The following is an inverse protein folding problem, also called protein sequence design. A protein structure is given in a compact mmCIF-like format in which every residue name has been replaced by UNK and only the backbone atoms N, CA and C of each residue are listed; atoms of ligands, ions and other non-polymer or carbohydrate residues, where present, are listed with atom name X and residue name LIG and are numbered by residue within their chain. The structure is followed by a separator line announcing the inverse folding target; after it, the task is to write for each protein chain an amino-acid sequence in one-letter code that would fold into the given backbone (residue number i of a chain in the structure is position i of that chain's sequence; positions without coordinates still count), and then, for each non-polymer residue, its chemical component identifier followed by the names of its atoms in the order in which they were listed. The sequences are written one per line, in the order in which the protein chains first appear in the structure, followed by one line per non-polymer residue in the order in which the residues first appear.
data_IF_371176746753
#
_entry.id   IF_371176746753
#
_cell.length_a   1.000
_cell.length_b   1.000
_cell.length_c   1.000
_cell.angle_alpha   90.00
_cell.angle_beta   90.00
_cell.angle_gamma   90.00
#
_symmetry.space_group_name_H-M   'P 1'
#
loop_
_entity.id
_entity.type
_entity.pdbx_description
1 polymer ?
#
# COMPACT_ATOMS: atom_id res chain seq x y z
N UNK A 1 -0.62 -26.67 -5.88
CA UNK A 1 0.73 -26.79 -5.36
C UNK A 1 0.88 -25.20 -5.71
N UNK A 2 1.86 -24.06 -4.74
CA UNK A 2 2.07 -23.19 -4.63
C UNK A 2 3.43 -23.15 -6.22
N UNK A 3 3.09 -21.87 -6.87
CA UNK A 3 4.43 -21.59 -7.96
C UNK A 3 5.66 -21.85 -7.25
N UNK A 4 6.28 -22.27 -8.35
CA UNK A 4 8.24 -22.28 -7.58
C UNK A 4 8.25 -21.07 -7.44
N UNK A 5 8.30 -20.09 -7.93
CA UNK A 5 8.22 -18.08 -7.49
C UNK A 5 7.73 -17.91 -5.90
N UNK A 6 6.53 -18.65 -5.85
CA UNK A 6 6.36 -18.28 -4.55
C UNK A 6 7.02 -18.95 -3.11
N UNK A 7 6.99 -20.40 -3.97
CA UNK A 7 8.20 -21.45 -2.57
C UNK A 7 9.51 -20.70 -2.56
N UNK A 8 9.89 -19.55 -3.88
CA UNK A 8 11.33 -19.13 -3.13
C UNK A 8 10.92 -17.78 -2.73
N UNK A 9 10.08 -17.38 -2.61
CA UNK A 9 9.64 -16.17 -2.01
C UNK A 9 9.50 -16.36 -0.23
N UNK A 10 8.93 -17.69 -0.07
CA UNK A 10 8.44 -17.94 1.06
C UNK A 10 9.90 -18.68 2.28
N UNK A 11 11.28 -19.05 0.96
CA UNK A 11 12.08 -19.68 1.60
C UNK A 11 13.33 -18.08 1.73
N UNK A 12 12.97 -17.06 1.49
CA UNK A 12 13.42 -15.87 1.88
C UNK A 12 13.06 -15.69 3.15
N UNK A 13 11.18 -15.08 2.95
CA UNK A 13 11.10 -14.76 4.33
C UNK A 13 11.73 -15.66 5.78
N UNK A 14 11.56 -16.95 5.51
CA UNK A 14 11.63 -17.59 6.40
C UNK A 14 13.37 -17.42 7.11
N UNK A 15 14.31 -17.02 6.10
CA UNK A 15 15.45 -16.84 6.17
C UNK A 15 15.86 -15.17 6.71
N UNK A 16 14.60 -14.16 6.50
CA UNK A 16 15.06 -13.02 6.13
C UNK A 16 16.14 -12.09 7.68
N UNK A 17 15.70 -12.36 8.10
CA UNK A 17 16.34 -11.77 9.66
C UNK A 17 17.91 -12.28 9.55
N UNK A 18 18.28 -13.50 9.26
CA UNK A 18 19.55 -14.02 9.18
C UNK A 18 20.32 -13.33 8.24
N UNK A 19 19.46 -13.35 7.13
CA UNK A 19 20.41 -12.75 6.20
C UNK A 19 20.45 -11.28 6.07
N UNK A 20 19.28 -10.88 6.33
CA UNK A 20 19.69 -8.88 7.07
C UNK A 20 21.38 -9.07 8.15
N UNK A 21 20.96 -9.98 9.15
CA UNK A 21 22.22 -10.08 9.88
C UNK A 21 23.66 -10.02 8.93
N UNK A 22 23.98 -11.13 8.16
CA UNK A 22 25.12 -11.19 7.20
C UNK A 22 25.40 -9.92 5.96
N UNK A 23 24.14 -8.98 5.89
CA UNK A 23 23.99 -8.37 5.09
C UNK A 23 24.71 -7.07 5.18
N UNK A 24 24.27 -7.07 6.79
CA UNK A 24 24.63 -6.06 7.87
C UNK A 24 26.46 -6.19 7.68
N UNK A 25 26.80 -7.19 7.89
CA UNK A 25 27.79 -7.56 8.35
C UNK A 25 28.78 -7.12 7.19
N UNK A 26 28.49 -7.92 6.05
CA UNK A 26 29.18 -7.23 4.74
C UNK A 26 28.95 -5.55 4.36
N UNK A 27 28.12 -5.05 4.77
CA UNK A 27 27.54 -3.89 4.27
C UNK A 27 28.92 -2.84 5.09
N UNK A 28 29.31 -3.22 6.55
CA UNK A 28 30.17 -2.62 7.59
C UNK A 28 31.74 -3.29 7.33
N UNK A 29 31.85 -4.38 6.60
CA UNK A 29 33.08 -4.80 5.88
C UNK A 29 33.40 -3.62 5.00
N UNK A 30 32.61 -3.74 4.24
CA UNK A 30 32.76 -2.17 2.90
C UNK A 30 32.72 -1.31 3.35
N UNK A 31 32.51 -0.44 4.48
CA UNK A 31 32.28 0.58 4.87
C UNK A 31 32.75 0.95 6.35
N UNK A 32 33.86 0.97 6.53
CA UNK A 32 34.28 0.76 8.07
C UNK A 32 34.15 2.32 8.49
N UNK A 33 33.86 3.60 7.86
CA UNK A 33 33.45 4.48 8.13
C UNK A 33 32.01 4.85 9.13
N UNK A 34 30.87 3.55 8.31
CA UNK A 34 30.09 3.61 8.86
C UNK A 34 29.97 4.01 10.47
N UNK A 35 30.55 2.84 11.28
CA UNK A 35 30.76 2.73 12.84
C UNK A 35 30.40 4.54 13.05
N UNK A 36 31.42 5.12 12.85
CA UNK A 36 31.48 6.54 13.51
C UNK A 36 30.82 7.33 12.78
N UNK A 37 29.91 6.78 11.39
CA UNK A 37 28.41 7.93 10.82
C UNK A 37 27.25 7.22 11.58
N UNK A 38 27.29 6.43 11.71
CA UNK A 38 25.28 5.73 12.11
C UNK A 38 25.69 5.91 13.66
N UNK A 39 26.81 5.46 14.20
CA UNK A 39 26.72 4.81 15.63
C UNK A 39 26.73 3.59 16.45
N UNK A 40 26.21 3.34 17.46
CA UNK A 40 26.22 2.05 18.00
C UNK A 40 24.52 1.67 17.36
N UNK A 41 23.63 2.59 17.11
CA UNK A 41 22.62 1.79 16.67
C UNK A 41 22.39 1.42 15.10
N UNK A 42 23.47 1.76 14.15
CA UNK A 42 23.52 2.18 12.92
C UNK A 42 23.46 0.62 12.46
N UNK A 43 23.88 -0.65 13.37
CA UNK A 43 23.94 -2.20 12.43
C UNK A 43 22.16 -2.64 12.88
N UNK A 44 21.49 -1.49 13.90
CA UNK A 44 20.47 -1.91 14.18
C UNK A 44 19.55 -1.46 12.84
N UNK A 45 19.18 -0.55 12.62
CA UNK A 45 18.53 0.32 11.74
C UNK A 45 18.85 -0.18 10.23
N UNK A 46 20.04 -0.95 10.08
CA UNK A 46 20.32 -1.47 9.01
C UNK A 46 20.02 -3.27 8.35
N UNK A 47 19.70 -3.52 9.28
CA UNK A 47 18.92 -4.61 9.98
C UNK A 47 17.77 -4.89 9.51
N UNK A 48 16.69 -3.46 10.36
CA UNK A 48 15.33 -3.22 9.76
C UNK A 48 15.44 -3.02 8.31
N UNK A 49 15.87 -2.39 7.27
CA UNK A 49 16.26 -1.97 6.28
C UNK A 49 16.14 -3.31 5.39
N UNK A 50 17.46 -3.94 5.76
CA UNK A 50 17.46 -5.47 5.10
C UNK A 50 16.78 -6.30 4.93
N UNK A 51 15.86 -6.29 6.03
CA UNK A 51 14.60 -7.16 6.64
C UNK A 51 13.75 -6.55 5.56
N UNK A 52 13.20 -5.11 5.57
CA UNK A 52 11.94 -4.81 4.62
C UNK A 52 12.37 -4.69 3.09
N UNK A 53 13.61 -4.18 2.78
CA UNK A 53 13.80 -5.15 1.54
C UNK A 53 13.95 -6.36 0.52
N UNK A 54 13.96 -7.55 2.25
CA UNK A 54 13.90 -8.36 1.85
C UNK A 54 12.50 -9.05 1.06
N UNK A 55 11.62 -8.56 1.92
CA UNK A 55 10.20 -8.89 1.97
C UNK A 55 9.40 -8.27 1.05
N UNK A 56 10.07 -6.86 0.69
CA UNK A 56 9.75 -6.54 -1.05
C UNK A 56 10.25 -7.30 -1.83
N UNK A 57 11.66 -8.12 -1.68
CA UNK A 57 12.06 -8.76 -2.79
C UNK A 57 11.64 -10.16 -3.12
N UNK A 58 10.89 -10.55 -1.79
CA UNK A 58 10.06 -11.99 -2.01
C UNK A 58 8.67 -11.67 -2.28
N UNK A 59 8.06 -10.11 -2.35
CA UNK A 59 7.03 -10.02 -2.75
C UNK A 59 6.73 -9.95 -4.48
N UNK A 60 8.03 -9.18 -4.66
CA UNK A 60 8.19 -8.95 -6.43
C UNK A 60 8.69 -10.55 -7.09
N UNK A 61 9.20 -11.34 -6.48
CA UNK A 61 9.27 -12.45 -7.18
C UNK A 61 8.40 -13.19 -6.88
N UNK A 62 7.03 -13.31 -6.25
CA UNK A 62 6.40 -14.24 -5.79
C UNK A 62 5.29 -14.02 -6.67
N UNK A 63 5.55 -12.98 -7.29
CA UNK A 63 4.35 -11.91 -8.39
C UNK A 63 4.98 -11.64 -9.75
N UNK A 64 6.14 -11.95 -9.68
CA UNK A 64 6.92 -11.60 -10.73
C UNK A 64 6.91 -10.52 -11.73
N UNK A 65 6.67 -9.50 -10.33
CA UNK A 65 6.71 -7.82 -10.77
C UNK A 65 7.72 -7.63 -10.35
N UNK A 66 8.95 -7.11 -10.67
CA UNK A 66 10.20 -6.55 -10.56
C UNK A 66 9.77 -4.83 -9.71
N UNK A 67 8.52 -4.18 -10.14
CA UNK A 67 8.10 -2.80 -10.39
C UNK A 67 7.99 -2.75 -8.50
N UNK A 68 7.45 -3.70 -7.67
CA UNK A 68 7.02 -3.63 -6.73
C UNK A 68 8.12 -3.62 -6.11
N UNK A 69 9.62 -3.80 -6.02
CA UNK A 69 10.76 -3.79 -5.34
C UNK A 69 11.72 -2.52 -5.68
N UNK A 70 11.51 -2.25 -7.27
CA UNK A 70 11.76 -1.26 -7.57
C UNK A 70 11.56 0.14 -7.00
N UNK A 71 9.91 0.48 -6.99
CA UNK A 71 9.04 1.35 -6.14
C UNK A 71 9.37 1.34 -4.83
N UNK A 72 9.86 0.30 -4.28
CA UNK A 72 10.48 0.63 -2.51
C UNK A 72 11.84 1.23 -2.42
N UNK A 73 12.46 0.91 -3.51
CA UNK A 73 14.08 1.50 -3.91
C UNK A 73 14.03 3.03 -4.08
N UNK A 74 13.40 3.49 -5.13
CA UNK A 74 12.49 4.79 -5.13
C UNK A 74 12.53 5.96 -4.37
N UNK A 75 11.34 5.06 -3.35
CA UNK A 75 10.75 5.51 -2.16
C UNK A 75 12.20 5.67 -1.15
N UNK A 76 12.81 4.70 -1.24
CA UNK A 76 13.48 5.13 -0.39
C UNK A 76 14.80 5.67 -0.48
N UNK A 77 14.97 5.78 -2.01
CA UNK A 77 16.14 6.91 -2.21
C UNK A 77 15.72 7.95 -1.59
N UNK A 78 14.04 8.88 -2.21
CA UNK A 78 13.74 10.00 -1.85
C UNK A 78 13.81 10.15 -0.34
N UNK A 79 13.60 9.28 0.60
CA UNK A 79 13.61 9.46 2.17
C UNK A 79 14.60 9.00 3.00
N UNK A 80 15.55 8.70 2.55
CA UNK A 80 17.07 8.37 3.59
C UNK A 80 17.80 9.68 2.88
N UNK A 81 17.92 10.34 2.18
CA UNK A 81 18.38 11.76 2.22
C UNK A 81 17.79 12.50 3.32
N UNK A 82 16.48 12.39 3.97
CA UNK A 82 16.29 13.04 5.04
C UNK A 82 16.60 12.74 5.81
N UNK A 83 17.19 11.71 6.10
CA UNK A 83 17.32 10.64 7.55
C UNK A 83 19.15 10.52 7.02
N UNK A 84 19.77 11.58 6.19
CA UNK A 84 21.53 11.25 6.46
C UNK A 84 22.21 10.73 5.67
N UNK A 85 21.08 9.32 5.03
CA UNK A 85 21.91 8.86 4.22
C UNK A 85 22.03 9.13 2.93
N UNK A 86 22.95 8.53 1.43
CA UNK A 86 22.76 8.81 0.69
C UNK A 86 22.65 7.94 -0.52
N UNK A 87 22.12 8.60 -1.84
CA UNK A 87 21.89 7.42 -2.68
C UNK A 87 23.08 6.40 -3.09
N UNK A 88 24.54 6.80 -2.58
CA UNK A 88 25.66 6.02 -2.70
C UNK A 88 25.45 4.58 -1.71
N UNK A 89 24.84 5.50 -0.16
CA UNK A 89 24.37 3.76 0.95
C UNK A 89 23.43 3.06 0.59
N UNK A 90 22.87 3.44 -0.23
CA UNK A 90 21.34 3.05 -0.57
C UNK A 90 21.99 1.74 -2.00
N UNK A 91 22.72 2.18 -2.58
CA UNK A 91 23.19 1.46 -3.91
C UNK A 91 24.34 0.12 -3.12
N UNK A 92 25.01 0.35 -2.38
CA UNK A 92 26.23 0.18 -1.47
C UNK A 92 25.39 -1.17 -0.84
N UNK A 93 24.24 -0.95 -0.45
CA UNK A 93 23.26 -1.47 0.50
C UNK A 93 22.98 -3.06 -0.32
N UNK A 94 22.16 -2.46 -1.37
CA UNK A 94 21.58 -3.04 -2.58
C UNK A 94 22.84 -4.44 -3.21
N UNK A 95 24.11 -3.56 -3.36
CA UNK A 95 25.13 -4.74 -3.88
C UNK A 95 25.65 -5.39 -2.91
N UNK A 96 25.81 -5.59 -1.10
CA UNK A 96 26.11 -6.15 -0.33
C UNK A 96 24.61 -7.25 -0.44
N UNK A 97 23.35 -6.83 -0.32
CA UNK A 97 22.23 -7.86 -0.57
C UNK A 97 22.79 -8.75 -1.26
N UNK A 98 22.80 -8.32 -2.66
CA UNK A 98 22.95 -9.22 -3.70
C UNK A 98 23.88 -10.39 -3.26
N UNK A 99 25.32 -10.16 -3.17
CA UNK A 99 26.49 -10.48 -2.51
C UNK A 99 25.92 -11.89 -1.75
N UNK A 100 25.94 -11.36 -0.38
CA UNK A 100 25.01 -12.02 0.45
C UNK A 100 24.10 -13.48 -0.26
N UNK A 101 23.49 -12.56 -0.95
CA UNK A 101 22.28 -13.44 -1.22
C UNK A 101 22.59 -14.72 -2.14
N UNK A 102 23.73 -14.51 -2.79
CA UNK A 102 25.01 -15.28 -4.23
C UNK A 102 25.57 -16.00 -3.57
N UNK A 103 26.05 -16.04 -1.71
CA UNK A 103 26.90 -16.67 -1.08
C UNK A 103 25.61 -17.80 -0.79
N UNK A 104 25.23 -17.05 0.35
CA UNK A 104 24.20 -17.70 1.04
C UNK A 104 22.75 -18.33 0.70
N UNK A 105 22.16 -18.26 -0.60
CA UNK A 105 21.07 -18.89 -1.40
C UNK A 105 21.39 -19.62 -1.86
N UNK A 106 20.53 -21.01 -2.88
CA UNK A 106 20.70 -21.63 -3.89
C UNK A 106 20.70 -21.15 -4.97
N UNK A 107 21.53 -21.02 -5.80
CA UNK A 107 21.94 -20.59 -6.88
C UNK A 107 20.51 -19.66 -8.30
N UNK A 108 19.56 -21.03 -7.95
CA UNK A 108 18.47 -20.63 -8.54
C UNK A 108 17.47 -19.62 -8.17
N UNK A 109 17.61 -19.41 -6.87
CA UNK A 109 17.34 -18.23 -5.84
C UNK A 109 18.01 -17.10 -5.89
N UNK A 110 19.01 -17.00 -5.27
CA UNK A 110 19.94 -15.77 -5.63
C UNK A 110 19.80 -15.35 -7.46
N UNK A 111 20.05 -16.16 -8.46
CA UNK A 111 19.82 -15.37 -9.93
C UNK A 111 18.51 -14.77 -9.80
N UNK A 112 17.90 -15.09 -9.32
CA UNK A 112 16.59 -14.41 -9.62
C UNK A 112 16.55 -13.17 -8.92
N UNK A 113 16.55 -13.26 -7.42
CA UNK A 113 16.95 -12.30 -6.38
C UNK A 113 17.79 -10.93 -7.36
N UNK A 114 19.02 -11.53 -7.45
CA UNK A 114 19.92 -10.68 -8.62
C UNK A 114 18.98 -9.97 -9.41
N UNK A 115 18.69 -10.09 -10.49
CA UNK A 115 17.86 -9.87 -11.30
C UNK A 115 17.43 -8.69 -11.23
N UNK A 116 15.90 -8.59 -10.03
CA UNK A 116 14.84 -8.02 -9.35
C UNK A 116 16.06 -6.56 -8.55
N UNK A 117 17.30 -7.46 -7.87
CA UNK A 117 17.88 -5.90 -7.25
C UNK A 117 18.59 -5.31 -8.63
N UNK A 118 19.23 -5.86 -9.18
CA UNK A 118 19.97 -4.97 -10.35
C UNK A 118 19.04 -4.53 -11.41
N UNK A 119 17.69 -4.27 -11.49
CA UNK A 119 17.03 -3.09 -11.33
C UNK A 119 16.86 -1.96 -10.65
N UNK A 120 16.91 -2.44 -9.25
CA UNK A 120 16.58 -1.45 -8.01
C UNK A 120 18.04 -0.71 -7.99
N UNK A 121 19.12 -1.55 -8.21
CA UNK A 121 20.47 -0.29 -8.55
C UNK A 121 20.20 0.65 -9.69
N UNK A 122 20.10 0.57 -10.71
CA UNK A 122 19.47 1.49 -11.68
C UNK A 122 18.83 2.30 -11.21
N UNK A 123 17.84 2.24 -10.43
CA UNK A 123 17.06 3.38 -9.65
C UNK A 123 17.83 4.05 -8.93
N UNK A 124 18.43 3.60 -7.91
CA UNK A 124 19.62 3.86 -6.37
C UNK A 124 20.97 4.71 -6.90
N UNK A 125 21.46 4.40 -8.97
CA UNK A 125 22.46 5.27 -8.99
C UNK A 125 21.98 6.52 -9.77
N UNK A 126 21.26 6.93 -10.21
CA UNK A 126 20.68 7.83 -11.08
C UNK A 126 21.34 9.08 -10.58
N UNK A 127 21.60 9.77 -10.84
CA UNK A 127 22.48 11.10 -10.65
C UNK A 127 21.02 11.98 -9.57
N UNK A 128 21.88 12.65 -8.72
CA UNK A 128 20.79 13.55 -7.90
C UNK A 128 20.40 14.57 -8.46
N UNK A 129 20.83 15.23 -9.28
CA UNK A 129 20.11 16.16 -10.51
C UNK A 129 19.20 16.03 -11.12
N UNK A 130 19.39 14.46 -11.50
CA UNK A 130 18.13 13.86 -11.55
C UNK A 130 16.83 13.61 -10.58
N UNK A 131 16.33 15.13 -10.53
CA UNK A 131 15.42 14.89 -9.30
C UNK A 131 14.35 14.16 -9.77
N UNK A 132 13.90 13.14 -9.54
CA UNK A 132 12.61 12.40 -9.16
C UNK A 132 12.39 12.87 -8.33
N UNK A 133 11.88 14.47 -7.86
CA UNK A 133 11.77 15.06 -6.44
C UNK A 133 9.81 14.37 -6.70
N UNK A 134 9.59 13.83 -7.85
CA UNK A 134 7.94 13.95 -7.39
C UNK A 134 7.70 13.09 -6.47
N UNK A 135 8.64 11.96 -5.62
CA UNK A 135 8.17 11.40 -4.39
C UNK A 135 8.29 12.78 -3.45
N UNK A 136 9.49 13.14 -3.61
CA UNK A 136 9.43 14.31 -1.90
C UNK A 136 8.61 15.51 -2.13
N UNK A 137 8.04 15.73 -3.82
CA UNK A 137 7.55 16.81 -3.46
C UNK A 137 6.09 16.32 -2.66
N UNK A 138 5.56 17.57 -2.60
CA UNK A 138 4.23 17.09 -1.50
C UNK A 138 3.40 16.88 -2.52
N UNK A 139 1.88 16.17 -2.62
CA UNK A 139 1.14 15.60 -3.15
C UNK A 139 0.40 16.96 -3.56
N UNK A 140 0.38 18.05 -2.46
CA UNK A 140 -0.85 19.21 -2.74
C UNK A 140 0.50 20.28 -3.96
N UNK A 141 0.34 19.84 -5.54
CA UNK A 141 0.45 21.77 -6.00
C UNK A 141 -0.01 22.34 -5.93
N UNK A 142 0.86 23.66 -5.89
CA UNK A 142 0.06 24.99 -6.02
C UNK A 142 -0.60 24.96 -6.83
N UNK A 143 -0.43 24.44 -8.67
CA UNK A 143 -1.46 24.66 -9.38
C UNK A 143 -3.04 23.82 -9.27
N UNK A 144 -3.40 23.12 -8.63
CA UNK A 144 -4.48 21.62 -8.14
C UNK A 144 -5.28 23.12 -7.59
N UNK A 145 -6.52 22.93 -7.97
CA UNK A 145 -7.54 23.89 -7.25
C UNK A 145 -8.13 23.82 -6.22
N UNK A 146 -7.61 22.08 -5.74
CA UNK A 146 -8.18 21.39 -4.30
C UNK A 146 -6.90 21.46 -3.43
N UNK A 147 -5.50 21.87 -4.36
CA UNK A 147 -4.45 21.99 -2.89
C UNK A 147 -4.49 22.66 -1.96
N UNK A 148 -4.72 23.54 -1.99
CA UNK A 148 -5.07 24.64 -1.03
C UNK A 148 -5.88 23.66 -0.31
N UNK A 149 -7.11 23.46 -0.26
CA UNK A 149 -8.17 22.82 0.89
C UNK A 149 -7.38 20.98 1.41
N UNK A 150 -6.98 20.21 0.88
CA UNK A 150 -5.80 19.55 0.91
C UNK A 150 -4.68 19.69 2.35
N UNK A 151 -3.87 20.62 1.71
CA UNK A 151 -3.09 21.20 2.50
C UNK A 151 -3.46 22.06 3.82
N UNK A 152 -4.90 22.70 3.88
CA UNK A 152 -5.21 23.18 4.80
C UNK A 152 -6.70 22.30 6.00
N UNK A 153 -6.96 21.17 5.56
CA UNK A 153 -7.17 19.96 6.10
C UNK A 153 -6.07 19.43 7.05
N UNK A 154 -5.07 18.92 6.45
CA UNK A 154 -3.87 18.25 6.78
C UNK A 154 -3.30 19.45 7.99
N UNK A 155 -2.93 20.68 7.94
CA UNK A 155 -2.34 21.30 8.70
C UNK A 155 -3.36 21.40 9.99
N UNK A 156 -4.34 21.88 9.35
CA UNK A 156 -5.28 21.83 10.88
C UNK A 156 -5.13 20.43 11.35
N UNK A 157 -5.43 19.46 11.40
CA UNK A 157 -4.93 18.09 11.91
C UNK A 157 -3.77 17.71 12.96
N UNK A 158 -2.66 18.05 11.89
CA UNK A 158 -1.44 18.41 12.63
C UNK A 158 -1.60 19.28 13.80
N UNK A 159 -1.86 20.39 13.56
CA UNK A 159 -2.14 21.43 14.36
C UNK A 159 -3.38 20.91 15.45
N UNK A 160 -3.49 19.99 15.50
CA UNK A 160 -4.62 19.08 16.30
C UNK A 160 -5.89 20.61 16.94
N UNK A 161 -6.05 21.01 15.70
CA UNK A 161 -7.82 21.65 15.33
C UNK A 161 -8.89 20.87 14.32
N UNK A 162 -9.31 19.31 14.76
CA UNK A 162 -10.25 19.13 14.40
C UNK A 162 -11.33 19.89 13.89
N UNK A 163 -12.25 20.83 14.39
CA UNK A 163 -13.33 21.29 13.98
C UNK A 163 -12.54 21.85 13.10
N UNK A 164 -11.91 22.80 12.80
CA UNK A 164 -11.49 23.47 11.72
C UNK A 164 -11.32 22.71 10.08
N UNK A 165 -10.33 21.66 10.62
CA UNK A 165 -9.82 19.96 9.50
C UNK A 165 -11.70 19.76 8.89
N UNK A 166 -12.58 19.47 10.03
CA UNK A 166 -13.92 19.38 9.73
C UNK A 166 -14.54 20.14 8.84
N UNK A 167 -14.22 21.54 9.38
CA UNK A 167 -14.92 22.64 8.53
C UNK A 167 -14.44 22.25 7.09
N UNK A 168 -13.65 22.48 6.49
CA UNK A 168 -12.64 22.79 5.05
C UNK A 168 -13.29 21.19 4.50
N UNK A 169 -13.90 20.56 5.06
CA UNK A 169 -14.33 19.07 4.13
C UNK A 169 -15.98 20.07 3.87
N UNK A 170 -16.72 20.12 5.15
CA UNK A 170 -18.27 20.37 5.02
C UNK A 170 -18.46 21.61 4.48
N UNK A 171 -17.40 22.92 4.10
CA UNK A 171 -17.92 23.84 3.21
C UNK A 171 -17.63 23.36 1.51
N UNK A 172 -16.89 22.40 1.66
CA UNK A 172 -16.65 21.92 0.35
C UNK A 172 -17.84 21.25 -0.41
N UNK A 173 -18.22 20.53 -0.16
CA UNK A 173 -19.62 20.05 0.79
C UNK A 173 -20.86 21.03 0.26
N UNK A 174 -21.27 22.02 1.03
CA UNK A 174 -21.58 22.84 0.80
C UNK A 174 -21.13 24.25 -0.59
N UNK A 175 -20.20 23.96 -0.83
CA UNK A 175 -19.68 24.61 -2.48
C UNK A 175 -20.30 24.20 -3.34
N UNK A 176 -21.12 22.77 -3.25
CA UNK A 176 -21.45 21.84 -4.68
C UNK A 176 -20.31 20.98 -5.08
N UNK A 177 -19.58 20.86 -4.20
CA UNK A 177 -18.73 19.54 -4.21
C UNK A 177 -19.32 18.37 -4.22
N UNK A 178 -19.09 17.46 -4.91
CA UNK A 178 -19.96 15.79 -4.21
C UNK A 178 -18.67 15.36 -3.03
N UNK A 179 -19.35 14.66 -1.85
CA UNK A 179 -18.49 13.90 -1.18
C UNK A 179 -17.35 12.64 -2.02
N UNK A 180 -17.64 12.25 -2.88
CA UNK A 180 -16.60 11.55 -3.88
C UNK A 180 -15.11 12.69 -4.61
N UNK A 181 -16.01 13.81 -4.86
CA UNK A 181 -14.72 14.84 -5.14
C UNK A 181 -14.30 15.01 -3.68
N UNK A 182 -14.39 15.51 -2.88
CA UNK A 182 -14.09 15.32 -1.31
C UNK A 182 -12.69 14.39 -1.08
N UNK A 183 -13.34 13.25 -0.78
CA UNK A 183 -12.43 12.13 -0.52
C UNK A 183 -11.62 12.10 -1.41
N UNK A 184 -11.23 12.01 -2.74
CA UNK A 184 -10.48 12.23 -3.92
C UNK A 184 -9.04 13.12 -4.13
N UNK A 185 -9.79 14.42 -3.64
CA UNK A 185 -9.33 15.71 -3.78
C UNK A 185 -8.33 16.34 -2.33
N UNK A 186 -9.25 16.15 -1.68
CA UNK A 186 -8.51 16.32 0.06
C UNK A 186 -7.98 15.36 0.77
N UNK A 187 -9.09 13.94 0.74
CA UNK A 187 -8.80 13.51 1.90
C UNK A 187 -7.90 12.36 1.52
N UNK A 188 -8.04 12.16 0.33
CA UNK A 188 -6.73 10.86 -0.28
C UNK A 188 -5.29 11.35 -0.35
N UNK A 189 -5.30 12.89 -0.66
CA UNK A 189 -4.21 13.45 -0.96
C UNK A 189 -3.34 13.46 0.90
N UNK A 190 -4.00 14.23 1.14
CA UNK A 190 -3.53 14.50 2.88
C UNK A 190 -3.35 13.07 3.47
N UNK A 191 -3.85 11.93 2.82
CA UNK A 191 -3.58 10.91 3.29
C UNK A 191 -1.98 9.80 2.74
N UNK A 192 -1.76 10.55 1.70
CA UNK A 192 -0.61 10.51 1.13
C UNK A 192 0.34 11.62 1.50
N UNK A 193 0.05 12.72 1.70
CA UNK A 193 0.85 13.52 2.29
C UNK A 193 1.04 13.33 4.02
N UNK A 194 0.56 12.95 4.77
CA UNK A 194 1.12 12.47 5.84
C UNK A 194 2.08 11.42 6.12
N UNK A 195 1.90 10.36 5.19
CA UNK A 195 2.86 9.21 4.92
C UNK A 195 3.88 9.72 4.39
N UNK A 196 3.99 10.67 3.58
CA UNK A 196 5.43 11.69 3.17
C UNK A 196 5.92 12.24 4.42
N UNK A 197 4.96 12.75 5.15
CA UNK A 197 5.74 13.70 6.02
C UNK A 197 6.39 12.84 7.00
N UNK A 198 5.54 11.30 7.42
CA UNK A 198 6.18 10.84 8.54
C UNK A 198 7.65 9.82 7.76
N UNK A 199 7.38 9.63 6.87
CA UNK A 199 8.71 8.80 6.16
C UNK A 199 9.93 10.16 5.86
N UNK A 200 9.82 11.27 6.13
CA UNK A 200 10.56 12.54 5.68
C UNK A 200 11.03 12.86 7.43
N UNK A 201 10.40 12.41 8.31
CA UNK A 201 10.64 12.16 9.72
C UNK A 201 10.14 13.82 10.12
N UNK A 202 9.53 14.69 9.52
CA UNK A 202 9.17 15.82 9.24
C UNK A 202 7.75 15.66 10.37
N UNK A 203 6.81 14.05 10.44
CA UNK A 203 5.44 13.55 11.25
C UNK A 203 5.87 12.73 11.98
N UNK A 204 5.67 12.66 13.46
CA UNK A 204 5.51 11.48 14.07
C UNK A 204 4.66 10.57 13.62
N UNK A 205 4.97 9.46 14.37
CA UNK A 205 4.07 8.13 14.48
C UNK A 205 2.55 8.33 15.20
N UNK A 206 2.83 9.62 16.39
CA UNK A 206 1.58 10.06 16.88
C UNK A 206 1.13 10.90 16.28
N UNK A 207 1.81 12.03 14.97
CA UNK A 207 0.78 12.53 13.91
C UNK A 207 -0.02 11.74 13.35
N UNK A 208 0.66 10.36 12.69
CA UNK A 208 0.26 10.05 11.61
C UNK A 208 -1.14 9.24 12.31
N UNK A 209 -1.09 8.42 13.38
CA UNK A 209 -2.09 8.47 14.01
C UNK A 209 -3.23 9.09 14.10
N UNK A 210 -3.30 9.66 14.81
CA UNK A 210 -4.19 10.78 14.96
C UNK A 210 -4.93 11.28 13.66
N UNK A 211 -3.80 12.37 12.80
CA UNK A 211 -4.50 12.40 11.11
C UNK A 211 -5.62 10.81 10.77
N UNK A 212 -5.06 9.93 10.82
CA UNK A 212 -6.14 9.03 10.39
C UNK A 212 -6.97 8.88 11.29
N UNK A 213 -7.20 8.52 12.52
CA UNK A 213 -8.30 8.67 13.78
C UNK A 213 -9.11 9.98 13.23
N UNK A 214 -8.80 10.98 13.31
CA UNK A 214 -9.54 12.08 12.83
C UNK A 214 -10.28 12.25 11.24
N UNK A 215 -9.32 11.75 10.72
CA UNK A 215 -9.79 11.40 8.81
C UNK A 215 -11.16 10.23 9.01
N UNK A 216 -11.22 9.00 9.65
CA UNK A 216 -12.29 8.27 9.82
C UNK A 216 -13.48 8.74 10.49
N UNK A 217 -13.41 9.70 11.40
CA UNK A 217 -14.40 10.62 12.15
C UNK A 217 -15.01 11.66 10.95
N UNK A 218 -14.17 11.86 10.40
CA UNK A 218 -14.37 12.65 9.10
C UNK A 218 -15.16 12.11 8.26
N UNK A 219 -15.39 11.09 8.31
CA UNK A 219 -15.51 9.98 6.93
C UNK A 219 -16.69 10.04 7.25
N UNK A 220 -16.96 9.34 8.31
CA UNK A 220 -18.32 8.62 9.22
C UNK A 220 -19.13 9.91 9.37
N UNK A 221 -19.17 11.25 9.29
CA UNK A 221 -20.10 12.46 8.89
C UNK A 221 -20.00 13.09 7.80
N UNK A 222 -19.14 12.60 6.73
CA UNK A 222 -19.40 13.14 5.09
C UNK A 222 -19.97 11.78 4.64
N UNK A 223 -20.29 10.73 5.37
CA UNK A 223 -21.25 9.60 4.77
C UNK A 223 -22.92 10.03 5.25
N UNK A 224 -22.82 10.55 6.11
CA UNK A 224 -24.54 11.35 6.14
C UNK A 224 -24.63 12.43 5.13
N UNK A 225 -23.96 13.11 4.35
CA UNK A 225 -24.21 14.25 3.13
C UNK A 225 -23.99 12.98 1.87
N UNK A 226 -23.95 11.75 1.93
CA UNK A 226 -24.42 10.96 0.47
C UNK A 226 -25.15 10.73 0.32
N UNK A 227 -25.81 11.34 -0.98
CA UNK A 227 -26.94 10.57 -2.20
C UNK A 227 -27.85 9.34 -1.12
N UNK A 228 -28.76 8.74 -1.22
CA UNK A 228 -29.09 7.78 -0.84
C UNK A 228 -29.98 7.06 -2.32
N UNK A 229 -29.12 6.20 -3.29
CA UNK A 229 -30.29 5.99 -4.27
C UNK A 229 -31.23 4.44 -3.57
N UNK A 230 -31.60 4.38 -3.92
CA UNK A 230 -32.68 2.88 -3.90
C UNK A 230 -31.89 1.47 -3.67
N UNK A 231 -32.23 0.96 -3.00
CA UNK A 231 -32.14 -0.25 -2.56
C UNK A 231 -31.71 -0.91 -3.75
N UNK A 232 -30.49 -1.86 -4.42
CA UNK A 232 -30.24 -2.66 -5.76
C UNK A 232 -30.21 -3.64 -5.93
N UNK A 233 -30.89 -4.14 -4.48
CA UNK A 233 -30.62 -5.73 -4.33
C UNK A 233 -28.97 -6.23 -4.28
N UNK A 234 -28.28 -5.48 -4.48
CA UNK A 234 -26.91 -5.96 -4.47
C UNK A 234 -26.27 -5.80 -3.09
N UNK A 235 -25.36 -6.93 -2.73
CA UNK A 235 -24.27 -6.65 -1.44
C UNK A 235 -23.15 -6.82 -1.72
N UNK A 236 -22.58 -6.21 -1.21
CA UNK A 236 -20.52 -5.87 -1.13
C UNK A 236 -19.97 -6.41 -0.04
N UNK A 237 -18.74 -6.94 -0.05
CA UNK A 237 -17.85 -6.91 1.12
C UNK A 237 -16.98 -6.16 0.85
N UNK A 238 -16.38 -5.26 1.73
CA UNK A 238 -15.40 -4.32 1.84
C UNK A 238 -14.12 -4.87 2.35
N UNK A 239 -12.94 -4.57 2.56
CA UNK A 239 -11.65 -4.48 3.56
C UNK A 239 -10.32 -4.89 3.23
N UNK A 240 -9.61 -4.36 3.83
CA UNK A 240 -8.29 -4.85 3.73
C UNK A 240 -7.66 -6.10 4.00
N UNK A 241 -6.74 -6.78 3.09
CA UNK A 241 -6.42 -7.55 3.61
C UNK A 241 -5.48 -8.34 4.56
N UNK A 242 -5.09 -9.09 5.55
CA UNK A 242 -4.30 -9.55 5.91
C UNK A 242 -2.66 -9.43 6.21
N UNK A 243 -2.36 -8.10 7.01
CA UNK A 243 -1.25 -7.80 7.05
C UNK A 243 -1.07 -6.51 6.99
N UNK A 244 -2.01 -5.86 5.86
CA UNK A 244 -2.53 -4.77 5.90
C UNK A 244 -3.43 -3.66 7.04
N UNK A 245 -3.08 -2.87 7.49
CA UNK A 245 -3.08 -1.89 8.80
C UNK A 245 -4.02 -0.95 7.91
N UNK A 246 -4.33 -0.49 7.15
CA UNK A 246 -4.45 0.67 6.48
C UNK A 246 -6.08 0.02 5.89
N UNK A 247 -7.52 0.87 6.09
CA UNK A 247 -8.52 1.01 5.60
C UNK A 247 -8.71 2.60 5.26
N UNK A 248 -8.50 3.71 5.21
CA UNK A 248 -9.12 5.19 5.06
C UNK A 248 -9.82 4.68 3.74
N UNK A 249 -9.21 4.24 2.60
CA UNK A 249 -9.39 3.94 1.29
C UNK A 249 -10.81 2.92 0.77
N UNK A 250 -10.66 1.77 1.63
CA UNK A 250 -11.68 0.79 1.36
C UNK A 250 -12.50 1.06 1.77
N UNK A 251 -12.67 2.70 3.17
CA UNK A 251 -13.83 2.94 3.87
C UNK A 251 -14.62 3.72 3.01
N UNK A 252 -14.05 4.59 1.88
CA UNK A 252 -14.26 5.33 0.85
C UNK A 252 -15.09 5.20 -0.34
N UNK A 253 -14.73 3.77 -0.57
CA UNK A 253 -15.41 2.68 -1.75
C UNK A 253 -16.62 2.20 -0.93
N UNK A 254 -16.59 1.80 0.56
CA UNK A 254 -17.29 1.07 0.58
C UNK A 254 -18.94 2.19 1.19
N UNK A 255 -18.60 3.69 1.44
CA UNK A 255 -19.66 4.79 1.05
C UNK A 255 -20.06 4.78 0.33
N UNK A 256 -19.24 5.29 -0.98
CA UNK A 256 -19.18 5.21 -2.35
C UNK A 256 -20.27 4.00 -2.84
N UNK A 257 -20.23 3.29 -2.92
CA UNK A 257 -21.01 1.83 -3.00
C UNK A 257 -22.36 1.81 -2.57
N UNK A 258 -23.06 2.18 -1.22
CA UNK A 258 -23.85 2.18 -0.44
C UNK A 258 -24.49 3.05 -1.01
N UNK A 259 -23.86 4.43 -1.05
CA UNK A 259 -24.68 5.70 -1.99
C UNK A 259 -25.30 5.56 -3.33
N UNK A 260 -25.11 4.15 -4.00
CA UNK A 260 -25.11 3.59 -4.67
C UNK A 260 -26.83 2.47 -4.86
N UNK A 261 -26.97 2.42 -3.51
CA UNK A 261 -28.04 1.35 -3.56
C UNK A 261 -27.81 -0.19 -3.05
N UNK A 262 -26.42 -0.19 -2.92
CA UNK A 262 -25.51 -1.49 -2.58
C UNK A 262 -25.68 -1.74 -0.58
N UNK A 263 -25.97 -2.78 -0.13
CA UNK A 263 -25.62 -3.27 0.99
C UNK A 263 -24.29 -3.64 1.45
N UNK A 264 -23.57 -2.59 1.65
CA UNK A 264 -22.65 -2.81 1.97
C UNK A 264 -21.75 -3.23 3.83
N UNK A 265 -20.81 -4.63 3.39
CA UNK A 265 -20.29 -4.79 4.66
C UNK A 265 -18.87 -3.94 4.72
N UNK A 266 -18.37 -2.79 5.85
CA UNK A 266 -17.36 -2.87 5.79
C UNK A 266 -15.87 -3.42 6.91
N UNK A 267 -15.51 -4.47 7.09
CA UNK A 267 -14.93 -4.97 7.90
C UNK A 267 -13.22 -3.92 8.15
N UNK A 268 -12.78 -3.11 7.54
CA UNK A 268 -12.42 -2.27 7.87
C UNK A 268 -10.65 -3.07 7.21
N UNK A 269 -9.80 -3.04 8.06
CA UNK A 269 -8.13 -3.27 7.81
C UNK A 269 -7.88 -4.73 8.26
N UNK A 270 -6.40 -5.25 7.92
CA UNK A 270 -6.36 -6.34 8.64
C UNK A 270 -6.70 -7.52 8.04
N UNK A 271 -7.68 -8.42 7.36
CA UNK A 271 -8.65 -9.02 7.54
C UNK A 271 -7.82 -10.75 7.52
N UNK A 272 -8.02 -11.29 8.22
CA UNK A 272 -7.62 -12.83 7.83
C UNK A 272 -8.60 -13.51 6.83
N UNK A 273 -7.31 -14.07 6.21
CA UNK A 273 -7.94 -14.81 4.67
C UNK A 273 -8.91 -16.15 5.22
N UNK A 274 -8.81 -16.65 6.27
CA UNK A 274 -9.64 -17.92 6.48
C UNK A 274 -10.98 -17.72 6.98
N UNK A 275 -10.83 -16.64 8.01
CA UNK A 275 -12.28 -15.69 8.52
C UNK A 275 -12.81 -14.34 7.15
N UNK A 276 -11.89 -14.21 6.19
CA UNK A 276 -12.63 -13.16 4.79
C UNK A 276 -13.96 -14.69 4.15
N UNK A 277 -13.02 -15.74 4.27
CA UNK A 277 -13.82 -16.77 3.35
C UNK A 277 -14.64 -17.49 4.08
N UNK A 278 -14.79 -17.11 5.09
CA UNK A 278 -16.23 -18.30 5.78
C UNK A 278 -17.23 -16.97 6.16
N UNK A 279 -16.88 -16.09 6.01
CA UNK A 279 -17.70 -14.74 6.06
C UNK A 279 -18.33 -14.61 4.89
N UNK A 280 -17.70 -14.91 3.45
CA UNK A 280 -18.27 -14.46 2.16
C UNK A 280 -18.57 -15.11 1.75
N UNK A 281 -18.63 -16.19 1.88
CA UNK A 281 -18.88 -17.90 1.06
C UNK A 281 -19.71 -18.82 2.34
N UNK A 282 -20.64 -19.49 1.91
CA UNK A 282 -21.51 -20.54 3.05
C UNK A 282 -20.90 -21.96 2.55
N UNK A 283 -21.20 -22.92 3.64
CA UNK A 283 -20.55 -24.42 3.78
C UNK A 283 -20.48 -25.14 2.78
N UNK A 284 -21.77 -24.83 1.68
CA UNK A 284 -22.32 -25.51 0.04
C UNK A 284 -21.33 -24.66 -1.27
N UNK A 285 -20.32 -23.72 -0.66
CA UNK A 285 -19.54 -22.93 -1.72
C UNK A 285 -20.57 -21.41 -2.06
N UNK A 286 -21.39 -21.30 -1.69
CA UNK A 286 -22.46 -20.18 -2.46
C UNK A 286 -21.87 -18.95 -2.06
N UNK A 287 -21.65 -18.15 -2.79
CA UNK A 287 -21.10 -16.97 -2.32
C UNK A 287 -22.32 -15.79 -2.09
N UNK A 288 -22.07 -15.38 -0.48
CA UNK A 288 -23.30 -14.42 0.32
C UNK A 288 -23.30 -12.76 -0.48
N UNK A 289 -22.26 -12.85 -1.14
CA UNK A 289 -22.07 -11.21 -1.80
C UNK A 289 -22.21 -11.05 -3.18
N UNK A 290 -22.51 -10.23 -3.68
CA UNK A 290 -22.32 -10.11 -5.33
C UNK A 290 -20.86 -10.11 -5.49
N UNK A 291 -20.23 -8.72 -4.87
CA UNK A 291 -18.38 -8.12 -4.91
C UNK A 291 -17.96 -8.27 -3.55
N UNK A 292 -16.61 -8.53 -3.22
CA UNK A 292 -16.09 -8.71 -2.59
C UNK A 292 -14.61 -7.59 -2.97
N UNK A 293 -14.47 -6.15 -2.51
CA UNK A 293 -14.16 -5.32 -2.58
C UNK A 293 -12.34 -5.39 -1.61
N UNK A 294 -11.61 -5.62 -2.04
CA UNK A 294 -10.20 -6.16 -1.35
C UNK A 294 -9.38 -4.72 -1.69
N UNK A 295 -8.46 -3.89 -0.68
CA UNK A 295 -7.80 -3.20 -0.47
C UNK A 295 -6.17 -3.37 -0.16
N UNK A 296 -5.46 -3.13 -0.56
CA UNK A 296 -3.98 -3.12 -0.07
C UNK A 296 -3.13 -2.05 -0.33
N UNK A 297 -2.23 -1.42 0.32
CA UNK A 297 -1.91 -0.44 0.39
C UNK A 297 -0.57 0.08 0.03
N UNK A 298 0.24 -1.41 0.45
CA UNK A 298 1.67 -1.36 0.40
C UNK A 298 2.24 -2.37 -0.34
N UNK A 299 2.94 -2.44 -1.34
CA UNK A 299 3.39 -3.64 -1.94
C UNK A 299 3.93 -4.93 -1.14
N UNK A 300 4.23 -5.09 0.34
CA UNK A 300 4.32 -5.86 0.92
C UNK A 300 2.68 -6.74 1.26
N UNK A 301 1.76 -6.35 0.90
CA UNK A 301 0.18 -6.89 0.94
C UNK A 301 0.05 -7.63 -0.27
N UNK A 302 0.54 -7.23 -1.11
CA UNK A 302 0.11 -7.98 -2.54
C UNK A 302 0.23 -9.31 -2.19
N UNK A 303 1.43 -10.39 -1.90
CA UNK A 303 0.84 -11.86 -1.60
C UNK A 303 -0.07 -12.39 -0.82
N UNK A 304 -0.74 -11.49 0.38
CA UNK A 304 -2.23 -11.30 0.96
C UNK A 304 -3.28 -11.16 0.26
N UNK A 305 -3.08 -10.03 -1.09
CA UNK A 305 -4.33 -9.74 -1.53
C UNK A 305 -4.53 -11.28 -2.76
N UNK A 306 -3.18 -11.66 -3.05
CA UNK A 306 -3.00 -13.13 -3.98
C UNK A 306 -4.03 -14.38 -3.37
N UNK A 307 -3.54 -14.80 -1.86
CA UNK A 307 -3.94 -15.29 -1.13
C UNK A 307 -5.49 -15.24 -0.79
N UNK A 308 -6.01 -14.12 -0.61
CA UNK A 308 -7.36 -13.94 -0.44
C UNK A 308 -8.22 -14.01 -1.62
N UNK A 309 -7.77 -13.58 -2.35
CA UNK A 309 -8.02 -13.50 -3.97
C UNK A 309 -8.80 -15.50 -4.10
N UNK A 310 -6.98 -16.25 -4.30
CA UNK A 310 -7.47 -17.58 -4.41
C UNK A 310 -8.64 -18.23 -3.49
N UNK A 311 -7.90 -18.30 -2.38
CA UNK A 311 -9.04 -18.65 -1.42
C UNK A 311 -10.99 -18.28 -1.51
N UNK A 312 -11.21 -17.40 -1.97
CA UNK A 312 -12.70 -16.65 -2.13
C UNK A 312 -12.94 -17.40 -3.94
N UNK A 313 -11.90 -17.44 -4.71
CA UNK A 313 -12.25 -18.07 -5.85
C UNK A 313 -12.65 -19.94 -5.48
N UNK A 314 -12.12 -20.44 -4.60
CA UNK A 314 -11.68 -22.42 -4.42
C UNK A 314 -13.27 -21.97 -3.46
N UNK A 315 -13.13 -21.35 -2.54
CA UNK A 315 -14.31 -21.45 -1.45
C UNK A 315 -15.99 -21.22 -2.65
N UNK A 316 -15.75 -20.31 -3.46
CA UNK A 316 -16.96 -19.68 -4.14
C UNK A 316 -17.53 -21.11 -5.24
N UNK A 317 -16.56 -21.79 -5.42
CA UNK A 317 -16.72 -23.03 -6.70
C UNK A 317 -17.83 -22.87 -7.56
N UNK A 318 -19.54 -22.77 -6.43
CA UNK A 318 -20.55 -23.20 -6.50
C UNK A 318 -21.44 -21.75 -6.75
N UNK A 319 -21.06 -20.69 -7.26
CA UNK A 319 -21.28 -19.74 -7.50
C UNK A 319 -20.02 -18.43 -7.99
N UNK A 320 -21.06 -16.89 -9.12
CA UNK A 320 -19.88 -16.27 -9.31
C UNK A 320 -20.07 -15.16 -8.05
N UNK A 321 -18.88 -14.89 -7.86
CA UNK A 321 -18.28 -14.07 -6.89
C UNK A 321 -17.60 -12.79 -7.24
N UNK A 322 -18.14 -11.73 -7.97
CA UNK A 322 -17.10 -10.52 -7.83
C UNK A 322 -16.07 -10.20 -7.13
N UNK A 323 -15.02 -9.84 -7.66
CA UNK A 323 -13.80 -9.88 -6.87
C UNK A 323 -12.54 -8.37 -7.34
N UNK A 324 -13.08 -7.35 -6.27
CA UNK A 324 -12.86 -6.15 -7.06
C UNK A 324 -11.17 -5.85 -6.22
N UNK A 325 -9.78 -5.65 -6.80
CA UNK A 325 -8.86 -5.15 -5.87
C UNK A 325 -8.64 -3.96 -6.24
N UNK A 326 -7.34 -3.23 -5.05
CA UNK A 326 -7.48 -1.62 -5.34
C UNK A 326 -6.01 -1.38 -4.20
N UNK A 327 -5.56 0.02 -4.02
CA UNK A 327 -4.91 0.90 -3.19
C UNK A 327 -3.15 0.61 -4.18
N UNK A 328 -2.57 0.94 -3.39
CA UNK A 328 -1.51 2.00 -3.89
C UNK A 328 -0.32 0.82 -4.87
N UNK A 329 0.17 -0.25 -4.47
CA UNK A 329 0.35 -1.37 -5.57
C UNK A 329 -0.56 -1.26 -6.94
N UNK A 330 -1.69 -1.20 -6.66
CA UNK A 330 -2.79 -1.77 -8.11
C UNK A 330 -2.75 -0.28 -8.77
N UNK A 331 -2.53 0.74 -8.17
CA UNK A 331 -2.99 2.16 -8.99
C UNK A 331 -1.50 1.97 -9.19
N UNK A 332 -0.24 1.79 -9.31
CA UNK A 332 0.89 1.85 -9.81
C UNK A 332 1.58 0.66 -10.58
N UNK A 333 0.77 -0.59 -10.49
CA UNK A 333 1.46 -1.75 -11.34
C UNK A 333 -0.09 -2.05 -12.02
N UNK A 334 -0.44 -1.56 -14.04
CA UNK A 334 -1.78 -1.88 -14.50
C UNK A 334 -2.32 -3.38 -14.36
N UNK A 335 -1.20 -4.20 -14.17
CA UNK A 335 -1.51 -5.52 -14.59
C UNK A 335 -1.32 -6.51 -13.29
N UNK A 336 -1.36 -6.11 -12.36
CA UNK A 336 -1.45 -6.38 -10.97
C UNK A 336 -2.44 -7.48 -10.72
N UNK A 337 -3.87 -7.00 -11.13
CA UNK A 337 -4.98 -7.48 -10.43
C UNK A 337 -5.25 -8.78 -11.62
N UNK A 338 -4.55 -8.65 -12.86
CA UNK A 338 -4.82 -10.02 -13.33
C UNK A 338 -4.14 -10.99 -12.68
N UNK A 339 -2.76 -10.66 -12.10
CA UNK A 339 -1.75 -11.34 -11.76
C UNK A 339 -2.64 -12.12 -10.32
N UNK A 340 -2.97 -11.71 -9.34
CA UNK A 340 -3.60 -11.93 -8.21
C UNK A 340 -4.75 -12.51 -8.59
N UNK A 341 -5.26 -12.55 -9.73
CA UNK A 341 -6.64 -13.18 -10.21
C UNK A 341 -7.86 -12.62 -10.18
N UNK A 342 -7.66 -11.36 -9.45
CA UNK A 342 -8.59 -10.50 -9.80
C UNK A 342 -10.43 -10.42 -10.98
N UNK A 343 -10.92 -10.02 -11.10
CA UNK A 343 -12.24 -9.69 -11.62
C UNK A 343 -12.40 -8.19 -12.87
N UNK A 344 -11.80 -7.39 -11.65
CA UNK A 344 -11.70 -5.92 -11.55
C UNK A 344 -10.37 -5.07 -11.01
N UNK A 345 -10.29 -3.78 -11.39
CA UNK A 345 -9.53 -2.80 -10.70
C UNK A 345 -9.52 -1.55 -10.63
N UNK A 346 -9.66 -0.57 -9.26
CA UNK A 346 -10.30 0.54 -9.24
C UNK A 346 -8.93 1.33 -8.52
N UNK A 347 -8.46 2.21 -9.33
CA UNK A 347 -7.65 3.70 -8.61
C UNK A 347 -8.35 4.24 -7.74
N UNK A 348 -9.07 4.73 -7.87
CA UNK A 348 -10.14 5.84 -6.79
C UNK A 348 -11.76 5.14 -6.44
N UNK A 349 -12.19 5.76 -5.52
CA UNK A 349 -13.32 5.08 -5.08
C UNK A 349 -14.39 5.44 -5.66
N UNK A 350 -14.41 6.72 -6.87
CA UNK A 350 -15.34 6.42 -7.92
C UNK A 350 -15.41 5.56 -9.10
N UNK A 351 -13.74 5.13 -9.22
CA UNK A 351 -13.57 4.10 -10.86
C UNK A 351 -14.28 2.71 -9.80
N UNK A 352 -13.93 3.01 -8.64
CA UNK A 352 -14.44 1.52 -8.01
C UNK A 352 -15.78 1.46 -7.62
N UNK A 353 -16.69 2.01 -7.76
CA UNK A 353 -18.27 2.08 -8.15
C UNK A 353 -18.80 1.39 -9.91
N UNK A 354 -17.51 2.28 -10.32
CA UNK A 354 -18.23 1.94 -12.03
C UNK A 354 -17.61 0.11 -12.28
N UNK A 355 -16.75 -0.03 -11.18
CA UNK A 355 -15.49 -1.32 -11.85
C UNK A 355 -16.53 -2.10 -11.07
N UNK A 356 -17.16 -2.22 -10.24
CA UNK A 356 -18.46 -2.53 -9.26
C UNK A 356 -19.75 -3.31 -10.15
N UNK A 357 -20.15 -1.83 -10.88
CA UNK A 357 -21.02 -2.31 -11.66
C UNK A 357 -20.83 -3.02 -13.05
N UNK A 358 -19.53 -3.23 -13.70
CA UNK A 358 -19.06 -3.34 -14.82
C UNK A 358 -18.63 -5.21 -14.86
N UNK A 359 -18.52 -5.42 -13.67
CA UNK A 359 -18.10 -6.73 -13.12
C UNK A 359 -19.22 -7.24 -12.22
N UNK A 360 -20.61 -7.42 -11.56
CA UNK A 360 -21.26 -7.57 -10.57
C UNK A 360 -22.36 -7.63 -11.23
N UNK A 361 -22.66 -7.29 -12.69
CA UNK A 361 -23.75 -7.43 -13.50
C UNK A 361 -24.66 -8.70 -13.66
#
# INVERSE_FOLDING_TARGET
MLSLDTQFAASIDHVSSTLAGWTVTEIYRRNPEYEARFGPTGPALWKGEIVNRLQYLAEAIATDRPEIFVNSVEWARAAFVARGFTTADIAGSLTALSDTLQEEMPAAIADRCARVIKEGLKVAERPETVHDDKVLQSVFNNADVDGPRGRAYLTHLLERQQDKALDVLLESVKSGRSVAEVFETIIAPAMTEVGRLWHLNEATVADEHYVTTATHNAIALLRTKLPRATPNGKRALATSVGGDLHDVGIRMVADLLESEGWQVECLGANMPTGDLVAHAVDDVGTPQFDLVALSASTGLAVRSMANAVSALREASANGHLAIMVGGGPFAMIPDLWQVVGADGCARCASEAVRVAKEISS
#
